data_IF_148184871587
#
_entry.id   IF_148184871587
#
_cell.length_a   1.000
_cell.length_b   1.000
_cell.length_c   1.000
_cell.angle_alpha   90.00
_cell.angle_beta   90.00
_cell.angle_gamma   90.00
#
_symmetry.space_group_name_H-M   'P 1'
#
loop_
_entity.id
_entity.type
_entity.pdbx_description
1 polymer ?
#
# COMPACT_ATOMS: atom_id res chain seq x y z
N UNK A 1 -33.91 -6.40 8.63
CA UNK A 1 -33.45 -7.64 9.07
C UNK A 1 -32.07 -7.78 8.19
N UNK A 2 -31.28 -7.48 8.64
CA UNK A 2 -30.40 -6.31 7.52
C UNK A 2 -29.41 -7.32 6.87
N UNK A 3 -28.44 -7.08 5.68
CA UNK A 3 -27.37 -7.82 4.87
C UNK A 3 -26.40 -6.57 4.77
N UNK A 4 -25.88 -6.08 5.50
CA UNK A 4 -24.88 -5.68 5.85
C UNK A 4 -23.67 -6.44 7.08
N UNK A 5 -23.27 -7.67 6.46
CA UNK A 5 -21.99 -8.26 7.00
C UNK A 5 -21.15 -7.31 6.13
N UNK A 6 -20.39 -5.98 6.79
CA UNK A 6 -19.17 -5.75 6.26
C UNK A 6 -18.16 -6.96 6.12
N UNK A 7 -17.89 -7.41 4.71
CA UNK A 7 -17.28 -8.46 4.49
C UNK A 7 -15.43 -7.88 4.79
N UNK A 8 -15.03 -8.55 6.03
CA UNK A 8 -13.88 -8.28 6.76
C UNK A 8 -12.53 -9.19 5.87
N UNK A 9 -12.76 -9.34 4.77
CA UNK A 9 -12.23 -10.60 4.10
C UNK A 9 -10.76 -10.15 4.44
N UNK A 10 -10.39 -11.29 5.12
CA UNK A 10 -8.74 -11.63 4.86
C UNK A 10 -8.48 -12.01 3.28
N UNK A 11 -7.54 -11.54 2.48
CA UNK A 11 -7.19 -11.99 1.25
C UNK A 11 -5.52 -12.30 1.60
N UNK A 12 -5.54 -12.80 0.66
CA UNK A 12 -3.94 -13.04 0.29
C UNK A 12 -3.27 -13.11 -1.10
N UNK A 13 -2.49 -11.95 -1.59
CA UNK A 13 -2.01 -12.41 -3.19
C UNK A 13 -0.32 -12.79 -2.72
N UNK A 14 -0.36 -13.43 -3.95
CA UNK A 14 1.35 -14.21 -4.20
C UNK A 14 1.68 -13.69 -5.69
N UNK A 15 3.07 -13.55 -5.58
CA UNK A 15 3.49 -13.52 -7.02
C UNK A 15 4.79 -13.97 -6.75
N UNK A 16 5.17 -14.26 -8.36
CA UNK A 16 6.37 -15.01 -8.27
C UNK A 16 7.03 -14.83 -10.04
N UNK A 17 8.76 -14.16 -9.52
CA UNK A 17 8.97 -13.90 -10.97
C UNK A 17 10.78 -13.88 -10.34
N UNK A 18 11.37 -12.78 -10.96
CA UNK A 18 12.63 -12.42 -10.89
C UNK A 18 13.04 -10.88 -11.34
N UNK A 19 13.89 -10.52 -9.95
CA UNK A 19 14.47 -8.67 -10.06
C UNK A 19 16.04 -8.86 -9.93
N UNK A 20 16.26 -8.08 -10.59
CA UNK A 20 17.28 -7.54 -10.43
C UNK A 20 17.80 -6.85 -8.89
N UNK A 21 18.68 -7.18 -7.73
CA UNK A 21 19.24 -6.60 -7.02
C UNK A 21 20.97 -6.86 -7.00
N UNK A 22 21.27 -5.20 -6.77
CA UNK A 22 22.92 -4.97 -7.08
C UNK A 22 23.50 -6.07 -7.66
N UNK A 23 22.94 -5.89 -9.57
CA UNK A 23 23.36 -6.05 -10.48
C UNK A 23 23.47 -8.02 -10.71
N UNK A 24 22.74 -8.69 -9.34
CA UNK A 24 22.59 -9.64 -9.20
C UNK A 24 21.05 -9.96 -9.40
N UNK A 25 21.02 -11.34 -10.22
CA UNK A 25 19.02 -11.82 -10.59
C UNK A 25 19.02 -12.99 -9.59
N UNK A 26 17.79 -12.24 -8.61
CA UNK A 26 17.23 -13.10 -8.00
C UNK A 26 16.06 -13.62 -8.22
N UNK A 27 15.79 -14.53 -7.87
CA UNK A 27 14.19 -15.54 -8.12
C UNK A 27 13.54 -14.76 -6.66
N UNK A 28 12.10 -14.34 -6.79
CA UNK A 28 11.18 -13.41 -6.07
C UNK A 28 9.96 -14.46 -5.70
N UNK A 29 9.91 -15.16 -4.59
CA UNK A 29 8.53 -15.36 -3.67
C UNK A 29 8.01 -14.30 -3.06
N UNK A 30 6.41 -13.71 -3.79
CA UNK A 30 6.29 -12.97 -2.48
C UNK A 30 4.87 -13.20 -2.38
N UNK A 31 4.77 -12.86 -0.93
CA UNK A 31 3.33 -13.09 -0.40
C UNK A 31 2.97 -12.23 0.61
N UNK A 32 1.38 -11.38 0.29
CA UNK A 32 0.83 -10.39 0.53
C UNK A 32 -0.14 -10.56 1.33
N UNK A 33 -0.47 -11.32 2.62
CA UNK A 33 -1.77 -11.43 3.34
C UNK A 33 -2.19 -9.42 4.04
N UNK A 34 -3.27 -10.29 3.77
CA UNK A 34 -4.01 -8.44 4.85
C UNK A 34 -4.95 -9.33 5.85
N UNK A 35 -4.66 -8.26 6.81
CA UNK A 35 -4.85 -8.90 8.07
C UNK A 35 -5.89 -7.53 8.69
N UNK A 36 -7.08 -7.85 8.75
CA UNK A 36 -8.49 -7.17 8.97
C UNK A 36 -8.26 -7.31 10.78
N UNK A 37 -8.57 -5.69 11.46
CA UNK A 37 -8.98 -5.57 12.70
C UNK A 37 -9.84 -4.50 12.54
N UNK A 38 -11.32 -5.09 12.70
CA UNK A 38 -12.20 -4.52 12.42
C UNK A 38 -12.37 -3.36 10.77
N UNK A 39 -12.59 -2.14 11.62
CA UNK A 39 -12.47 -1.29 9.99
C UNK A 39 -10.67 -0.67 9.80
N UNK A 40 -9.92 -1.22 10.64
CA UNK A 40 -8.32 -1.06 10.34
C UNK A 40 -8.00 -2.78 9.43
N UNK A 41 -7.18 -2.28 9.06
CA UNK A 41 -6.39 -3.72 7.85
C UNK A 41 -5.01 -3.54 7.96
N UNK A 42 -4.40 -4.14 7.85
CA UNK A 42 -2.71 -4.43 7.58
C UNK A 42 -2.19 -5.48 6.74
N UNK A 43 -2.00 -4.90 5.33
CA UNK A 43 -1.11 -5.69 4.47
C UNK A 43 0.25 -5.50 4.53
N UNK A 44 0.81 -7.24 4.38
CA UNK A 44 1.91 -7.47 4.91
C UNK A 44 2.70 -7.25 3.52
N UNK A 45 3.88 -7.77 3.52
CA UNK A 45 5.19 -7.68 2.37
C UNK A 45 6.01 -8.67 2.57
N UNK A 46 5.18 -10.20 2.29
CA UNK A 46 6.49 -11.01 2.57
C UNK A 46 7.35 -11.54 1.40
N UNK A 47 8.03 -11.12 1.14
CA UNK A 47 9.05 -11.75 0.04
C UNK A 47 10.67 -12.57 0.47
N UNK A 48 10.62 -13.48 -0.58
CA UNK A 48 11.98 -14.16 -0.40
C UNK A 48 12.51 -13.83 -1.84
N UNK A 49 14.29 -13.98 -1.34
CA UNK A 49 14.52 -13.88 -3.05
C UNK A 49 15.70 -14.89 -2.62
N UNK A 50 15.84 -15.48 -3.97
CA UNK A 50 17.07 -16.85 -3.98
C UNK A 50 17.42 -16.60 -5.44
N UNK A 51 18.86 -17.07 -4.80
CA UNK A 51 19.92 -16.32 -5.90
C UNK A 51 19.91 -18.23 -7.20
N UNK A 52 20.49 -18.36 -8.14
CA UNK A 52 20.82 -19.47 -8.82
C UNK A 52 21.57 -20.67 -8.33
N UNK A 53 22.43 -20.25 -6.48
CA UNK A 53 23.13 -21.19 -6.11
C UNK A 53 22.51 -21.35 -4.81
N UNK A 54 21.35 -21.02 -4.64
CA UNK A 54 19.96 -21.64 -3.99
C UNK A 54 20.04 -20.79 -2.23
N UNK A 55 21.51 -19.63 -2.40
CA UNK A 55 21.36 -18.65 -1.13
C UNK A 55 20.19 -17.80 -1.15
N UNK A 56 19.78 -17.40 -0.43
CA UNK A 56 18.64 -16.50 0.18
C UNK A 56 19.11 -14.75 0.89
N UNK A 57 18.44 -13.81 -0.02
CA UNK A 57 18.56 -12.62 0.20
C UNK A 57 18.72 -12.29 1.68
N UNK A 58 19.66 -11.77 2.68
CA UNK A 58 19.78 -11.74 3.99
C UNK A 58 19.11 -10.47 4.62
N UNK A 59 19.67 -9.43 4.02
CA UNK A 59 19.38 -7.75 3.99
C UNK A 59 18.26 -7.66 4.07
N UNK A 60 16.82 -7.87 3.94
CA UNK A 60 15.74 -8.17 4.04
C UNK A 60 15.14 -8.55 5.56
N UNK A 61 15.95 -9.41 6.07
CA UNK A 61 15.36 -10.13 6.97
C UNK A 61 16.06 -10.20 8.71
N UNK A 62 16.86 -8.53 8.37
CA UNK A 62 17.59 -8.40 9.53
C UNK A 62 17.11 -7.64 10.58
N UNK A 63 17.18 -8.56 12.07
CA UNK A 63 16.70 -8.66 13.17
C UNK A 63 17.75 -8.68 14.23
N UNK A 64 19.37 -8.44 13.82
CA UNK A 64 20.66 -7.90 14.58
C UNK A 64 20.55 -7.27 15.47
N UNK A 65 19.69 -6.42 15.49
CA UNK A 65 19.67 -4.86 16.83
C UNK A 65 18.32 -4.10 16.73
N UNK A 66 17.97 -3.55 17.96
CA UNK A 66 16.74 -2.72 17.61
C UNK A 66 16.34 -1.97 16.68
N UNK A 67 17.20 -1.51 16.24
CA UNK A 67 16.99 -0.26 14.57
C UNK A 67 16.67 -1.32 13.98
N UNK A 68 17.32 -2.12 13.59
CA UNK A 68 17.34 -3.12 12.25
C UNK A 68 15.55 -4.15 12.33
N UNK A 69 15.77 -4.40 13.29
CA UNK A 69 14.44 -4.67 13.46
C UNK A 69 13.30 -3.78 13.51
N UNK A 70 13.46 -2.61 14.03
CA UNK A 70 12.27 -1.63 13.35
C UNK A 70 12.03 -1.44 11.94
N UNK A 71 12.99 -1.44 11.99
CA UNK A 71 13.57 -1.12 10.07
C UNK A 71 13.07 -2.50 9.17
N UNK A 72 13.46 -3.44 9.49
CA UNK A 72 12.60 -4.47 9.00
C UNK A 72 11.31 -5.50 9.38
N UNK A 73 10.84 -4.66 10.25
CA UNK A 73 8.97 -4.94 10.44
C UNK A 73 8.77 -3.80 9.69
N UNK A 74 9.02 -2.52 9.33
CA UNK A 74 8.26 -2.05 8.56
C UNK A 74 8.05 -1.97 7.43
N UNK A 75 9.62 -2.36 6.93
CA UNK A 75 9.71 -3.32 5.43
C UNK A 75 8.77 -4.15 5.30
N UNK A 76 8.17 -4.81 6.30
CA UNK A 76 7.28 -5.82 5.47
C UNK A 76 5.57 -5.72 6.30
N UNK A 77 5.60 -4.37 6.26
CA UNK A 77 4.12 -3.24 5.85
C UNK A 77 3.94 -3.19 4.54
N UNK A 78 2.73 -3.70 3.93
CA UNK A 78 2.63 -3.27 2.59
C UNK A 78 1.88 -1.82 2.30
N UNK A 79 0.56 -1.61 3.41
CA UNK A 79 0.27 -0.94 3.54
C UNK A 79 -0.69 -0.65 4.71
N UNK A 80 -1.01 0.45 5.83
CA UNK A 80 -2.51 0.08 6.39
C UNK A 80 -3.42 1.10 5.78
N UNK A 81 -4.44 0.50 5.99
CA UNK A 81 -5.76 1.04 5.35
C UNK A 81 -7.18 0.71 6.81
N UNK A 82 -7.72 2.02 6.67
CA UNK A 82 -9.15 2.28 7.78
C UNK A 82 -10.58 2.48 6.82
N UNK A 83 -10.84 1.67 6.93
CA UNK A 83 -12.06 1.81 6.13
C UNK A 83 -12.20 1.21 4.60
N UNK A 84 -13.04 1.22 3.61
CA UNK A 84 -13.46 0.48 2.24
C UNK A 84 -13.18 2.40 1.68
N UNK A 85 -12.33 2.09 0.11
CA UNK A 85 -12.37 3.05 -0.07
C UNK A 85 -14.49 3.63 -0.64
N UNK A 86 -15.23 3.19 -0.30
CA UNK A 86 -16.94 3.55 -0.81
C UNK A 86 -17.13 4.09 0.65
N UNK A 87 -16.77 3.99 1.73
CA UNK A 87 -16.85 4.27 3.56
C UNK A 87 -17.07 6.37 3.32
N UNK A 88 -17.48 6.68 3.96
CA UNK A 88 -17.80 7.96 4.18
C UNK A 88 -16.05 8.69 4.63
N UNK A 89 -15.51 8.23 5.38
CA UNK A 89 -14.06 7.98 6.19
C UNK A 89 -13.72 6.56 5.60
N UNK A 90 -12.57 7.07 5.10
CA UNK A 90 -11.42 5.95 4.49
C UNK A 90 -9.96 6.39 4.37
N UNK A 91 -9.31 6.03 4.40
CA UNK A 91 -7.64 6.25 4.80
C UNK A 91 -6.62 4.79 4.41
N UNK A 92 -5.66 5.29 3.76
CA UNK A 92 -4.53 4.33 3.67
C UNK A 92 -3.32 5.02 3.30
N UNK A 93 -2.44 4.18 4.10
CA UNK A 93 -0.76 4.36 3.87
C UNK A 93 0.03 3.52 3.43
N UNK A 94 1.56 3.53 3.00
CA UNK A 94 2.17 2.47 2.39
C UNK A 94 1.95 2.52 0.51
N UNK A 95 1.93 1.51 0.38
CA UNK A 95 2.21 1.07 -1.17
C UNK A 95 0.27 1.21 -1.54
N UNK A 96 0.49 2.13 -2.93
CA UNK A 96 -1.18 2.99 -2.63
C UNK A 96 -1.39 1.90 -4.66
N UNK A 97 -1.99 0.74 -4.64
CA UNK A 97 -2.37 0.47 -5.86
C UNK A 97 -3.70 0.95 -6.21
N UNK A 98 -3.21 1.06 -7.48
CA UNK A 98 -4.39 1.34 -8.43
C UNK A 98 -5.57 2.73 -7.63
N UNK A 99 -4.92 3.87 -7.76
CA UNK A 99 -5.63 4.82 -7.18
C UNK A 99 -5.89 5.45 -8.30
N UNK A 100 -7.82 5.58 -7.88
CA UNK A 100 -8.47 6.32 -9.24
C UNK A 100 -8.97 7.36 -8.70
N UNK A 101 -9.02 8.26 -9.39
CA UNK A 101 -9.82 9.91 -9.02
C UNK A 101 -11.20 10.25 -10.03
N UNK A 102 -12.19 9.74 -10.20
CA UNK A 102 -13.28 10.46 -10.96
C UNK A 102 -13.97 11.70 -11.21
N UNK A 103 -14.61 11.77 -11.59
CA UNK A 103 -14.53 12.20 -13.61
C UNK A 103 -14.10 13.09 -13.88
N UNK A 104 -13.35 13.30 -14.60
CA UNK A 104 -12.84 14.17 -15.34
C UNK A 104 -10.72 13.87 -15.33
N UNK A 105 -10.59 14.28 -16.44
CA UNK A 105 -9.01 13.68 -16.54
C UNK A 105 -8.01 14.51 -15.57
N UNK A 106 -7.79 14.21 -14.30
CA UNK A 106 -6.71 14.14 -12.89
C UNK A 106 -5.81 13.14 -12.76
N UNK A 107 -6.68 12.25 -12.77
CA UNK A 107 -5.62 10.63 -12.72
C UNK A 107 -6.61 9.74 -12.58
N UNK A 108 -5.90 8.59 -13.19
CA UNK A 108 -6.85 7.03 -13.38
C UNK A 108 -5.72 6.06 -13.02
N UNK A 109 -5.77 5.11 -12.58
CA UNK A 109 -5.10 3.70 -12.22
C UNK A 109 -3.60 3.86 -11.65
N UNK A 110 -3.34 5.29 -11.30
CA UNK A 110 -2.24 5.04 -10.48
C UNK A 110 -1.42 4.39 -9.56
N UNK A 111 -0.55 3.85 -10.00
CA UNK A 111 0.88 2.98 -8.50
C UNK A 111 1.80 3.72 -8.06
N UNK A 112 2.33 3.74 -7.25
CA UNK A 112 3.32 3.89 -6.97
C UNK A 112 4.39 3.03 -6.18
N UNK A 113 3.53 1.60 -7.07
CA UNK A 113 4.84 0.64 -6.49
C UNK A 113 5.34 0.06 -7.85
N UNK A 114 5.27 0.36 -9.11
CA UNK A 114 5.82 0.48 -10.74
C UNK A 114 7.35 0.01 -9.95
N UNK A 115 7.76 0.46 -9.70
CA UNK A 115 9.67 0.48 -9.61
C UNK A 115 9.93 -0.84 -8.14
N UNK A 116 9.14 -1.38 -7.23
CA UNK A 116 8.98 -2.37 -6.73
C UNK A 116 9.55 -3.62 -6.54
N UNK A 117 10.18 -3.88 -6.15
CA UNK A 117 10.61 -3.46 -4.62
C UNK A 117 12.26 -2.29 -4.46
N UNK A 118 12.95 -2.11 -5.86
CA UNK A 118 13.67 -1.44 -5.59
C UNK A 118 13.37 0.06 -5.36
N UNK A 119 12.19 0.74 -5.56
CA UNK A 119 11.83 1.86 -4.84
C UNK A 119 10.82 1.63 -3.95
N UNK A 120 11.02 2.00 -2.89
CA UNK A 120 9.42 1.75 -1.56
C UNK A 120 9.19 3.17 -1.49
N UNK A 121 8.18 3.58 -2.46
CA UNK A 121 7.33 4.79 -2.38
C UNK A 121 6.61 4.82 -0.74
N UNK A 122 6.29 5.62 0.16
CA UNK A 122 5.22 5.39 0.96
C UNK A 122 3.93 7.01 0.47
N UNK A 123 2.79 6.07 -0.01
CA UNK A 123 2.29 7.12 -0.70
C UNK A 123 0.81 7.26 0.77
N UNK A 124 0.09 8.37 0.33
CA UNK A 124 -1.11 8.62 1.46
C UNK A 124 -2.54 8.92 -0.14
N UNK A 125 -3.34 8.22 1.01
CA UNK A 125 -4.84 8.58 0.14
C UNK A 125 -5.65 8.72 1.57
N UNK A 126 -6.60 9.37 1.34
CA UNK A 126 -8.06 9.72 1.86
C UNK A 126 -9.05 10.05 1.37
N UNK A 127 -10.62 10.23 2.33
CA UNK A 127 -11.43 10.73 1.68
C UNK A 127 -12.53 10.71 3.44
N UNK A 128 -12.99 12.24 3.32
CA UNK A 128 -13.54 12.20 4.19
C UNK A 128 -15.19 12.53 4.02
N UNK A 129 -15.85 12.98 4.88
CA UNK A 129 -17.48 13.98 4.29
C UNK A 129 -18.04 14.73 5.84
N UNK A 130 -17.49 15.86 6.05
CA UNK A 130 -17.39 16.54 7.00
C UNK A 130 -18.35 17.85 6.69
N UNK A 131 -19.33 17.87 7.67
CA UNK A 131 -19.85 19.72 7.20
C UNK A 131 -20.87 19.76 5.88
N UNK A 132 -21.30 18.63 5.35
CA UNK A 132 -21.85 18.47 4.04
C UNK A 132 -20.55 18.53 2.79
N UNK A 133 -19.89 18.65 3.03
CA UNK A 133 -18.53 18.44 2.28
C UNK A 133 -17.77 16.89 1.79
N UNK A 134 -17.72 16.69 0.85
CA UNK A 134 -16.82 15.64 0.15
C UNK A 134 -15.44 16.08 -0.28
N UNK A 135 -14.34 15.43 0.87
CA UNK A 135 -13.21 16.23 0.21
C UNK A 135 -12.06 14.74 0.23
N UNK A 136 -11.32 14.58 -0.55
CA UNK A 136 -10.55 13.25 -1.54
C UNK A 136 -9.25 14.03 -1.63
N UNK A 137 -8.26 13.13 -0.82
CA UNK A 137 -6.82 13.89 -1.37
C UNK A 137 -5.70 12.53 -1.38
N UNK A 138 -4.51 12.70 -2.24
CA UNK A 138 -3.98 11.86 -2.22
C UNK A 138 -2.45 11.80 -2.80
N UNK A 139 -1.24 11.88 -2.46
CA UNK A 139 -0.04 11.91 -2.34
C UNK A 139 0.78 10.42 -2.95
N UNK A 140 1.74 11.09 -3.69
CA UNK A 140 2.63 9.26 -4.28
C UNK A 140 3.46 8.71 -3.02
N UNK A 141 4.50 10.21 -2.73
CA UNK A 141 5.84 9.72 -1.76
C UNK A 141 5.81 10.95 -0.67
N UNK A 142 4.87 10.67 0.42
CA UNK A 142 5.30 11.82 1.73
C UNK A 142 6.45 11.83 2.20
N UNK A 143 7.09 10.44 2.35
CA UNK A 143 8.55 10.30 3.05
C UNK A 143 9.65 10.96 1.97
N UNK A 144 9.70 10.97 0.75
CA UNK A 144 10.55 11.55 0.01
C UNK A 144 10.23 12.80 -0.49
N UNK A 145 9.32 13.23 -1.48
CA UNK A 145 8.86 13.70 -2.67
C UNK A 145 6.99 14.13 -2.77
N UNK A 146 6.63 14.58 -2.49
CA UNK A 146 5.55 15.02 -2.91
C UNK A 146 4.86 15.41 -4.38
N UNK A 147 5.73 14.73 -5.05
CA UNK A 147 6.26 14.89 -6.63
C UNK A 147 4.98 14.73 -7.23
N UNK A 148 4.08 14.10 -6.86
CA UNK A 148 2.40 14.19 -7.41
C UNK A 148 1.47 14.00 -6.03
N UNK A 149 0.65 15.40 -6.24
CA UNK A 149 -0.59 15.22 -5.22
C UNK A 149 -1.72 15.55 -6.04
N UNK A 150 -2.73 15.27 -5.20
CA UNK A 150 -4.49 15.99 -5.84
C UNK A 150 -5.14 16.11 -4.59
N UNK A 151 -6.13 17.22 -4.47
CA UNK A 151 -6.85 17.25 -3.95
C UNK A 151 -8.62 17.46 -4.81
N UNK A 152 -9.29 17.02 -3.87
CA UNK A 152 -10.86 17.45 -4.55
C UNK A 152 -11.81 17.48 -3.17
N UNK A 153 -12.79 18.71 -3.89
CA UNK A 153 -13.76 18.84 -3.10
C UNK A 153 -15.05 19.05 -3.50
N UNK A 154 -16.17 18.57 -3.13
CA UNK A 154 -17.51 18.31 -3.66
C UNK A 154 -18.55 18.86 -2.43
N UNK A 155 -19.20 19.44 -2.87
CA UNK A 155 -20.64 20.19 -1.87
C UNK A 155 -21.64 20.28 -3.15
N UNK A 156 -22.69 19.24 -2.27
CA UNK A 156 -24.50 19.60 -3.36
C UNK A 156 -24.55 21.07 -3.33
N UNK A 157 -24.74 21.13 -4.70
CA UNK A 157 -25.41 22.35 -5.32
C UNK A 157 -26.80 22.55 -4.46
N UNK A 158 -26.89 23.24 -4.06
CA UNK A 158 -28.45 23.87 -3.54
C UNK A 158 -29.55 24.42 -4.68
#
# INVERSE_FOLDING_TARGET
MDPETTSTDKSVQGAFGAVTIDGKIWNQIALRPVLPFGKLSVALDLVIYIDQDGNIHDDEWDFSSGEKVKNTIIDKIYYIRYGSRWDKNYFKIGALDNVTMGYGILLSNYSNTLLYPQVRKVGMEFRTHAFGVNMYGFTNDFKENLGLTGVRLSAPIS
#
